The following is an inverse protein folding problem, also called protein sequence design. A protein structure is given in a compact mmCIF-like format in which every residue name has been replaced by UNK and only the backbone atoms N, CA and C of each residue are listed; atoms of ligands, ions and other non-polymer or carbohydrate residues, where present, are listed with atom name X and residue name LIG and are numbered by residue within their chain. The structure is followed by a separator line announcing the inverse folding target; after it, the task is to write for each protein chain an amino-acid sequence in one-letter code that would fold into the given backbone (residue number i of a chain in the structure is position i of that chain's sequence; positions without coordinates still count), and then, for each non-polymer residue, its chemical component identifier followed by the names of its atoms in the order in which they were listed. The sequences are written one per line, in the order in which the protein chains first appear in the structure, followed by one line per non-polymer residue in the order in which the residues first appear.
data_IF_668847695303
#
_entry.id   IF_668847695303
#
_cell.length_a   1.000
_cell.length_b   1.000
_cell.length_c   1.000
_cell.angle_alpha   90.00
_cell.angle_beta   90.00
_cell.angle_gamma   90.00
#
_symmetry.space_group_name_H-M   'P 1'
#
loop_
_entity.id
_entity.type
_entity.pdbx_description
1 polymer ?
#
# COMPACT_ATOMS: atom_id res chain seq x y z
N UNK A 1 -13.07 3.22 5.80
CA UNK A 1 -12.21 4.68 5.75
C UNK A 1 -12.05 4.45 3.93
N UNK A 2 -12.14 5.62 3.29
CA UNK A 2 -11.85 5.62 1.87
C UNK A 2 -10.58 6.01 1.79
N UNK A 3 -10.01 5.15 0.94
CA UNK A 3 -8.87 5.26 0.27
C UNK A 3 -7.77 6.49 0.37
N UNK A 4 -8.61 7.44 0.03
CA UNK A 4 -8.35 8.79 0.16
C UNK A 4 -7.74 9.34 1.46
N UNK A 5 -8.90 8.64 2.46
CA UNK A 5 -8.69 9.45 3.86
C UNK A 5 -7.65 8.59 4.79
N UNK A 6 -7.70 6.94 4.15
CA UNK A 6 -6.06 6.28 4.09
C UNK A 6 -5.06 6.99 3.68
N UNK A 7 -4.68 7.51 2.47
CA UNK A 7 -3.74 8.38 1.74
C UNK A 7 -3.81 9.46 3.02
N UNK A 8 -4.37 10.23 3.05
CA UNK A 8 -4.30 11.33 3.90
C UNK A 8 -4.15 11.50 5.43
N UNK A 9 -4.55 10.21 6.00
CA UNK A 9 -3.69 10.07 7.11
C UNK A 9 -2.28 9.51 7.31
N UNK A 10 -1.71 8.18 6.20
CA UNK A 10 -0.65 8.04 6.66
C UNK A 10 0.50 9.27 6.26
N UNK A 11 -0.02 9.91 5.14
CA UNK A 11 0.66 11.03 5.05
C UNK A 11 0.91 12.12 6.29
N UNK A 12 -0.39 12.32 7.02
CA UNK A 12 0.05 13.38 8.34
C UNK A 12 0.19 12.20 9.56
N UNK A 13 0.81 11.04 9.56
CA UNK A 13 1.43 10.30 10.59
C UNK A 13 2.72 10.50 10.00
N UNK A 14 2.96 10.50 8.98
CA UNK A 14 4.59 10.67 8.17
C UNK A 14 4.88 12.12 8.80
N UNK A 15 4.66 13.04 8.90
CA UNK A 15 4.47 14.50 9.06
C UNK A 15 4.78 14.64 10.43
N UNK A 16 3.94 14.21 11.37
CA UNK A 16 3.89 13.88 12.74
C UNK A 16 5.19 13.60 12.90
N UNK A 17 5.22 12.03 12.32
CA UNK A 17 6.54 11.26 13.45
C UNK A 17 8.02 12.25 13.12
N UNK A 18 7.97 12.55 11.47
CA UNK A 18 9.10 13.89 11.44
C UNK A 18 9.30 14.57 12.02
N UNK A 19 7.90 15.10 13.29
CA UNK A 19 8.41 16.22 13.89
C UNK A 19 8.42 15.57 15.26
N UNK A 20 8.51 14.46 15.52
CA UNK A 20 8.32 13.65 16.60
C UNK A 20 9.96 13.87 16.47
N UNK A 21 10.44 12.90 15.59
CA UNK A 21 12.68 13.21 15.32
C UNK A 21 13.32 14.26 15.44
N UNK A 22 12.41 15.65 14.74
CA UNK A 22 13.20 16.50 14.65
C UNK A 22 13.03 17.09 16.64
N UNK A 23 11.78 17.08 16.79
CA UNK A 23 12.10 17.62 18.66
C UNK A 23 13.11 16.78 19.52
N UNK A 24 13.28 14.98 19.28
CA UNK A 24 14.06 14.69 19.78
C UNK A 24 15.58 14.79 19.14
N UNK A 25 16.04 15.18 17.91
CA UNK A 25 17.30 15.69 17.68
C UNK A 25 17.64 17.07 17.97
N UNK A 26 16.70 18.08 17.96
CA UNK A 26 17.03 19.26 18.74
C UNK A 26 17.71 19.17 19.89
N UNK A 27 17.31 18.45 20.87
CA UNK A 27 17.49 18.23 22.57
C UNK A 27 19.41 18.03 22.32
N UNK A 28 19.61 19.15 22.49
CA UNK A 28 21.63 19.03 22.83
C UNK A 28 21.76 18.35 23.89
N UNK A 29 21.14 18.53 24.90
CA UNK A 29 21.27 18.15 25.93
C UNK A 29 21.19 16.45 26.54
N UNK A 30 20.60 15.81 26.10
CA UNK A 30 20.09 15.06 26.00
C UNK A 30 20.95 13.70 26.75
N UNK A 31 21.88 13.90 26.22
CA UNK A 31 23.60 13.11 26.21
C UNK A 31 23.82 12.78 27.73
N UNK A 32 23.58 13.98 28.79
CA UNK A 32 24.07 14.53 29.94
C UNK A 32 23.14 13.56 30.82
N UNK A 33 22.14 13.55 30.52
CA UNK A 33 20.96 12.87 31.46
C UNK A 33 20.93 11.09 31.20
N UNK A 34 21.17 10.72 30.13
CA UNK A 34 21.30 9.66 29.89
C UNK A 34 22.72 8.90 30.33
N UNK A 35 23.50 9.88 30.27
CA UNK A 35 24.77 9.48 30.35
C UNK A 35 25.36 9.18 31.96
N UNK A 36 24.46 9.71 32.97
CA UNK A 36 24.49 9.50 33.96
C UNK A 36 23.32 7.98 34.87
N UNK A 37 23.04 7.61 33.82
CA UNK A 37 21.80 5.99 33.95
C UNK A 37 22.69 5.30 32.87
N UNK A 38 22.99 5.24 32.06
CA UNK A 38 23.38 4.57 30.85
C UNK A 38 25.50 4.26 30.49
N UNK A 39 25.53 5.35 31.70
CA UNK A 39 27.22 5.31 31.41
C UNK A 39 27.84 4.81 29.70
N UNK A 40 28.34 4.09 29.56
CA UNK A 40 29.41 3.52 28.12
C UNK A 40 28.18 2.90 27.73
N UNK A 41 26.99 2.54 27.64
CA UNK A 41 26.48 2.23 26.67
C UNK A 41 24.94 3.18 26.30
N UNK A 42 25.42 4.34 26.66
CA UNK A 42 24.58 5.56 26.27
C UNK A 42 24.48 5.90 24.78
N UNK A 43 25.94 6.12 24.43
CA UNK A 43 26.05 6.12 23.03
C UNK A 43 25.66 5.10 21.64
N UNK A 44 25.64 3.45 22.09
CA UNK A 44 24.94 2.53 21.59
C UNK A 44 23.57 2.95 21.57
N UNK A 45 22.74 2.95 22.63
CA UNK A 45 21.51 2.97 23.00
C UNK A 45 21.01 3.91 22.04
N UNK A 46 21.62 5.46 22.26
CA UNK A 46 21.08 6.12 21.46
C UNK A 46 21.01 6.07 19.49
N UNK A 47 22.35 5.67 19.47
CA UNK A 47 22.08 4.90 17.81
C UNK A 47 20.89 4.18 17.19
N UNK A 48 21.32 3.25 18.42
CA UNK A 48 19.91 2.42 17.89
C UNK A 48 18.52 2.78 18.23
N UNK A 49 18.14 3.71 19.01
CA UNK A 49 17.20 4.69 18.98
C UNK A 49 16.57 5.24 17.53
N UNK A 50 17.61 5.71 17.32
CA UNK A 50 17.69 6.76 15.59
C UNK A 50 17.68 5.46 14.64
N UNK A 51 18.25 4.55 14.66
CA UNK A 51 18.06 3.46 13.77
C UNK A 51 16.47 3.19 13.46
N UNK A 52 15.88 2.92 14.66
CA UNK A 52 14.25 2.65 15.06
C UNK A 52 13.23 3.58 14.66
N UNK A 53 13.79 4.79 14.62
CA UNK A 53 12.82 6.15 14.48
C UNK A 53 13.19 5.86 12.75
N UNK A 54 14.29 5.97 12.20
CA UNK A 54 14.22 5.81 10.75
C UNK A 54 13.45 4.61 9.92
N UNK A 55 13.52 3.57 10.86
CA UNK A 55 12.87 2.41 10.05
C UNK A 55 11.32 2.59 10.05
N UNK A 56 11.08 3.23 11.37
CA UNK A 56 9.97 3.52 11.16
C UNK A 56 9.32 4.57 9.85
N UNK A 57 10.57 5.92 9.88
CA UNK A 57 9.79 6.83 9.04
C UNK A 57 9.74 6.30 7.96
N UNK A 58 10.87 5.28 7.23
CA UNK A 58 10.68 4.38 5.88
C UNK A 58 9.54 3.81 5.89
N UNK A 59 9.19 2.83 6.93
CA UNK A 59 8.33 1.92 6.66
C UNK A 59 6.84 3.28 6.54
N UNK A 60 6.68 4.48 7.05
CA UNK A 60 5.49 5.11 6.97
C UNK A 60 5.49 5.88 5.27
N UNK A 61 6.96 6.45 4.98
CA UNK A 61 6.85 6.50 3.55
C UNK A 61 6.81 6.11 2.21
N UNK A 62 7.23 4.14 2.75
CA UNK A 62 6.46 3.51 2.12
C UNK A 62 5.35 3.23 1.85
N UNK A 63 4.40 3.04 2.95
CA UNK A 63 3.63 3.27 3.06
C UNK A 63 2.55 3.79 2.19
N UNK A 64 3.05 5.41 2.05
CA UNK A 64 2.56 6.85 2.29
C UNK A 64 2.44 6.55 0.48
N UNK A 65 3.51 6.49 -0.24
CA UNK A 65 3.68 6.32 -1.41
C UNK A 65 3.26 5.04 -2.07
N UNK A 66 2.96 3.89 -1.57
CA UNK A 66 2.11 3.03 -1.79
C UNK A 66 0.73 3.22 -2.06
N UNK A 67 -0.23 3.73 -1.25
CA UNK A 67 -1.33 4.25 -1.16
C UNK A 67 -1.50 5.26 -2.30
N UNK A 68 -0.98 6.03 -2.47
CA UNK A 68 -0.75 6.81 -3.31
C UNK A 68 -0.77 6.93 -5.13
N UNK A 69 0.20 5.56 -5.23
CA UNK A 69 0.56 5.25 -6.40
C UNK A 69 -1.10 4.26 -6.82
N UNK A 70 -2.00 3.66 -5.65
CA UNK A 70 -2.58 3.11 -6.11
C UNK A 70 -3.69 3.98 -6.49
N UNK A 71 -3.84 4.86 -5.60
CA UNK A 71 -5.17 5.95 -6.06
C UNK A 71 -4.53 6.75 -7.67
N UNK A 72 -3.58 6.71 -7.29
CA UNK A 72 -3.57 7.85 -8.99
C UNK A 72 -3.68 6.60 -10.49
N UNK A 73 -3.53 5.14 -10.05
CA UNK A 73 -3.85 4.04 -10.92
C UNK A 73 -5.12 4.08 -10.91
N UNK A 74 -5.92 3.86 -9.62
CA UNK A 74 -7.52 4.20 -9.55
C UNK A 74 -8.27 5.43 -10.61
N UNK A 75 -7.28 6.66 -10.75
CA UNK A 75 -7.46 7.80 -11.31
C UNK A 75 -7.48 7.70 -13.02
N UNK A 76 -6.56 6.77 -13.16
CA UNK A 76 -5.74 6.80 -14.71
C UNK A 76 -7.15 6.81 -15.73
N UNK A 77 -7.09 6.96 -17.24
CA UNK A 77 -8.46 6.62 -17.89
C UNK A 77 -8.24 5.42 -18.67
N UNK A 78 -7.23 4.88 -18.51
CA UNK A 78 -7.24 3.07 -18.84
C UNK A 78 -8.06 2.26 -17.80
N UNK A 79 -8.08 2.97 -16.04
CA UNK A 79 -9.00 2.77 -14.94
C UNK A 79 -10.41 2.96 -15.22
N UNK A 80 -10.90 4.01 -16.29
CA UNK A 80 -12.21 4.11 -15.72
C UNK A 80 -12.90 3.50 -16.07
N UNK A 81 -14.47 3.54 -14.95
CA UNK A 81 -15.14 2.72 -14.91
C UNK A 81 -15.87 2.28 -16.54
N UNK A 82 -15.77 2.87 -17.16
CA UNK A 82 -16.39 2.95 -18.64
C UNK A 82 -15.43 1.98 -19.75
N UNK A 83 -14.32 2.08 -19.60
CA UNK A 83 -13.45 0.81 -20.43
C UNK A 83 -13.57 -0.40 -19.42
N UNK A 84 -13.13 -0.88 -17.94
CA UNK A 84 -13.14 -1.82 -17.58
C UNK A 84 -14.57 -2.64 -17.81
N UNK A 85 -15.84 -1.62 -17.67
CA UNK A 85 -17.08 -1.90 -17.65
C UNK A 85 -17.17 -2.30 -19.81
N UNK A 86 -16.64 -2.17 -20.24
CA UNK A 86 -16.30 -2.43 -21.73
C UNK A 86 -15.29 -3.53 -21.77
N UNK A 87 -14.43 -3.95 -21.68
CA UNK A 87 -13.26 -4.91 -21.29
C UNK A 87 -14.14 -5.83 -20.97
N UNK A 88 -14.99 -5.83 -19.60
CA UNK A 88 -15.84 -7.02 -19.11
C UNK A 88 -16.69 -7.74 -20.24
N UNK A 89 -17.22 -6.58 -20.28
CA UNK A 89 -18.55 -6.69 -21.38
C UNK A 89 -18.07 -7.58 -22.53
N UNK A 90 -16.75 -7.43 -23.52
CA UNK A 90 -16.32 -8.05 -24.68
C UNK A 90 -15.81 -9.05 -24.36
N UNK A 91 -15.46 -9.22 -23.04
CA UNK A 91 -14.58 -10.64 -22.57
C UNK A 91 -16.06 -12.24 -22.06
N UNK A 92 -17.20 -11.39 -21.72
CA UNK A 92 -18.30 -12.05 -21.38
C UNK A 92 -18.83 -12.68 -22.52
N UNK A 93 -18.97 -11.65 -23.86
CA UNK A 93 -19.55 -11.72 -25.37
C UNK A 93 -18.42 -12.99 -25.74
N UNK A 94 -17.69 -12.50 -25.97
CA UNK A 94 -16.41 -13.86 -26.58
C UNK A 94 -16.33 -15.19 -25.89
N UNK A 95 -16.44 -15.26 -24.10
CA UNK A 95 -17.14 -16.55 -23.30
C UNK A 95 -18.40 -16.92 -24.03
N UNK A 96 -19.49 -16.32 -24.87
CA UNK A 96 -20.65 -16.91 -24.84
C UNK A 96 -21.05 -17.16 -25.96
N UNK A 97 -20.36 -16.77 -26.55
CA UNK A 97 -19.67 -17.22 -28.59
C UNK A 97 -19.08 -18.37 -28.34
N UNK A 98 -17.87 -18.93 -27.37
CA UNK A 98 -17.61 -20.02 -27.11
C UNK A 98 -18.55 -21.49 -27.24
N UNK A 99 -19.37 -20.88 -25.95
CA UNK A 99 -20.51 -21.90 -26.03
C UNK A 99 -21.87 -22.04 -26.73
N UNK A 100 -21.44 -21.39 -27.75
CA UNK A 100 -22.90 -21.88 -28.70
C UNK A 100 -22.53 -22.86 -29.83
N UNK A 101 -21.38 -23.54 -29.97
CA UNK A 101 -21.30 -24.62 -30.58
C UNK A 101 -21.90 -25.93 -29.94
N UNK A 102 -22.87 -26.21 -30.57
CA UNK A 102 -24.04 -27.18 -31.11
C UNK A 102 -25.02 -27.61 -30.06
N UNK A 103 -26.08 -27.74 -30.90
CA UNK A 103 -27.46 -28.56 -30.45
C UNK A 103 -28.36 -28.68 -31.65
N UNK A 104 -28.00 -29.77 -32.79
CA UNK A 104 -28.76 -29.49 -33.80
C UNK A 104 -29.98 -30.30 -33.13
N UNK A 105 -31.10 -29.86 -33.57
CA UNK A 105 -32.38 -31.45 -33.50
C UNK A 105 -33.97 -30.46 -33.06
N UNK A 106 -34.50 -30.80 -33.58
CA UNK A 106 -36.13 -30.74 -33.71
C UNK A 106 -37.06 -30.91 -32.77
N UNK A 107 -38.35 -30.31 -31.83
CA UNK A 107 -39.12 -30.86 -31.84
C UNK A 107 -40.52 -29.75 -31.22
N UNK A 108 -40.78 -29.67 -32.47
CA UNK A 108 -42.19 -28.41 -32.12
C UNK A 108 -43.67 -29.47 -31.26
N UNK A 109 -44.38 -28.51 -29.97
CA UNK A 109 -45.46 -28.44 -29.51
C UNK A 109 -46.07 -29.02 -28.17
N UNK A 110 -46.20 -28.81 -27.58
CA UNK A 110 -47.41 -28.40 -26.17
C UNK A 110 -46.54 -28.83 -25.12
N UNK A 111 -46.44 -27.84 -23.91
CA UNK A 111 -47.73 -28.12 -22.92
C UNK A 111 -47.37 -26.30 -22.51
N UNK A 112 -48.62 -25.72 -23.00
CA UNK A 112 -48.96 -24.10 -22.18
C UNK A 112 -49.97 -24.97 -20.78
N UNK A 113 -49.54 -24.56 -20.11
CA UNK A 113 -50.52 -25.06 -18.90
C UNK A 113 -49.98 -24.92 -17.24
N UNK A 114 -48.63 -24.63 -17.06
CA UNK A 114 -47.93 -25.00 -15.84
C UNK A 114 -46.85 -23.82 -15.24
N UNK A 115 -47.13 -22.50 -16.45
CA UNK A 115 -46.07 -21.31 -16.50
C UNK A 115 -46.33 -20.58 -15.74
N UNK A 116 -46.50 -20.03 -13.69
CA UNK A 116 -47.01 -18.57 -13.36
C UNK A 116 -46.20 -19.15 -12.11
N UNK A 117 -45.98 -19.89 -11.33
CA UNK A 117 -46.13 -19.80 -9.86
C UNK A 117 -43.94 -20.72 -9.62
N UNK A 118 -43.17 -20.61 -10.58
CA UNK A 118 -41.81 -21.38 -10.52
C UNK A 118 -40.82 -20.18 -10.86
N UNK A 119 -41.33 -19.44 -11.66
CA UNK A 119 -40.36 -18.72 -12.73
C UNK A 119 -39.77 -17.56 -11.66
N UNK A 120 -40.19 -16.68 -10.99
CA UNK A 120 -39.82 -15.87 -10.18
C UNK A 120 -39.12 -15.93 -9.33
N UNK A 121 -38.10 -16.96 -8.11
CA UNK A 121 -37.13 -16.88 -7.76
C UNK A 121 -35.83 -17.29 -8.04
N UNK A 122 -35.75 -17.90 -9.37
CA UNK A 122 -35.22 -18.49 -9.91
C UNK A 122 -34.18 -17.34 -11.40
N UNK A 123 -35.29 -16.42 -11.96
CA UNK A 123 -34.26 -15.59 -12.42
C UNK A 123 -33.96 -14.53 -11.61
N UNK A 124 -34.66 -14.04 -10.59
CA UNK A 124 -34.19 -13.23 -9.35
C UNK A 124 -32.59 -13.66 -9.30
N UNK A 125 -32.30 -15.21 -8.76
CA UNK A 125 -31.24 -16.07 -8.14
C UNK A 125 -30.06 -15.48 -9.21
N UNK A 126 -30.20 -16.27 -10.88
CA UNK A 126 -29.64 -16.20 -11.28
C UNK A 126 -28.73 -14.65 -12.34
N UNK A 127 -29.61 -13.33 -12.10
CA UNK A 127 -29.28 -12.38 -12.19
C UNK A 127 -28.61 -11.43 -11.11
N UNK A 128 -28.71 -11.89 -10.07
CA UNK A 128 -27.94 -11.67 -8.54
C UNK A 128 -26.73 -12.39 -8.42
N UNK A 129 -26.64 -13.29 -8.77
CA UNK A 129 -25.30 -14.22 -9.43
C UNK A 129 -24.58 -13.62 -10.31
N UNK A 130 -24.99 -13.88 -11.49
CA UNK A 130 -24.12 -12.63 -12.97
C UNK A 130 -23.92 -11.34 -12.23
N UNK A 131 -24.49 -10.80 -11.67
CA UNK A 131 -24.51 -9.28 -11.13
C UNK A 131 -23.05 -9.33 -9.87
N UNK A 132 -23.03 -10.59 -8.93
CA UNK A 132 -22.32 -11.03 -8.04
C UNK A 132 -20.82 -11.75 -8.64
N UNK A 133 -21.18 -12.15 -9.61
CA UNK A 133 -19.60 -12.84 -10.50
C UNK A 133 -18.93 -11.79 -10.94
N UNK A 134 -19.97 -10.85 -11.77
CA UNK A 134 -19.33 -9.42 -12.61
C UNK A 134 -18.91 -8.40 -11.34
N UNK A 135 -19.44 -8.28 -10.28
CA UNK A 135 -19.16 -7.68 -9.40
C UNK A 135 -17.62 -8.44 -8.62
N UNK A 136 -17.61 -9.23 -8.43
CA UNK A 136 -16.23 -10.59 -8.12
C UNK A 136 -15.14 -10.12 -9.33
N UNK A 137 -15.28 -10.69 -10.62
CA UNK A 137 -14.66 -10.45 -11.25
C UNK A 137 -13.93 -8.72 -11.71
N UNK A 138 -15.24 -7.79 -11.47
CA UNK A 138 -14.32 -6.22 -11.62
C UNK A 138 -13.49 -6.27 -10.23
N UNK A 139 -13.71 -6.43 -9.30
CA UNK A 139 -12.91 -6.18 -7.49
C UNK A 139 -11.38 -7.36 -7.82
N UNK A 140 -11.52 -8.02 -9.01
CA UNK A 140 -10.70 -8.95 -8.78
C UNK A 140 -9.58 -8.60 -9.71
N UNK A 141 -10.19 -7.92 -10.62
CA UNK A 141 -9.24 -7.07 -12.01
C UNK A 141 -8.65 -5.50 -11.30
N UNK A 142 -9.64 -5.14 -10.04
CA UNK A 142 -9.12 -3.90 -9.15
C UNK A 142 -7.76 -4.81 -8.40
N UNK A 143 -7.97 -5.45 -7.84
CA UNK A 143 -7.08 -5.96 -7.21
C UNK A 143 -5.18 -6.08 -8.17
N UNK A 144 -5.61 -6.86 -9.25
CA UNK A 144 -4.76 -7.45 -10.31
C UNK A 144 -4.15 -5.56 -11.01
N UNK A 145 -5.07 -4.89 -11.21
CA UNK A 145 -4.46 -3.87 -11.34
C UNK A 145 -3.62 -2.71 -10.24
N UNK A 146 -3.48 -3.14 -9.10
CA UNK A 146 -3.28 -2.42 -7.84
C UNK A 146 -1.70 -3.66 -7.58
N UNK A 147 -1.47 -4.47 -8.65
CA UNK A 147 -0.23 -5.56 -8.49
C UNK A 147 0.65 -4.77 -9.52
N UNK A 148 0.31 -3.85 -10.25
CA UNK A 148 1.15 -3.17 -10.91
C UNK A 148 1.81 -1.71 -10.81
N UNK A 149 2.19 -1.76 -9.31
CA UNK A 149 3.05 -0.89 -8.62
C UNK A 149 4.08 -1.43 -8.81
N UNK A 150 5.45 -0.78 -8.80
CA UNK A 150 6.38 -0.59 -9.22
C UNK A 150 6.70 -1.12 -7.35
N UNK A 151 6.72 -1.86 -6.96
CA UNK A 151 6.96 -1.68 -4.90
C UNK A 151 8.61 -1.44 -4.53
N UNK A 152 9.63 -1.83 -5.66
CA UNK A 152 11.28 -1.24 -5.83
C UNK A 152 11.20 -0.10 -5.97
N UNK A 153 10.51 0.26 -7.08
CA UNK A 153 10.52 1.76 -6.90
C UNK A 153 9.93 2.69 -6.04
N UNK A 154 9.26 2.12 -5.25
CA UNK A 154 8.56 2.70 -4.08
C UNK A 154 9.22 3.13 -2.94
N UNK A 155 10.39 1.88 -2.74
CA UNK A 155 11.19 1.40 -1.78
C UNK A 155 12.18 2.22 -1.66
N UNK A 156 12.47 2.35 -3.03
CA UNK A 156 13.87 2.83 -3.19
C UNK A 156 13.97 4.78 -3.12
N UNK A 157 12.46 5.19 -3.61
CA UNK A 157 11.77 6.32 -2.88
C UNK A 157 11.97 6.58 -1.69
N UNK A 158 11.34 5.51 -1.13
CA UNK A 158 11.08 5.86 0.75
C UNK A 158 12.36 6.27 1.46
N UNK A 159 13.39 4.87 0.45
CA UNK A 159 15.06 5.24 1.53
C UNK A 159 15.82 6.29 0.99
N UNK A 160 15.52 7.35 -0.23
CA UNK A 160 15.99 7.76 -0.84
C UNK A 160 15.35 9.60 0.12
N UNK A 161 14.40 9.57 0.51
CA UNK A 161 13.65 10.52 0.98
C UNK A 161 13.73 10.29 2.54
N UNK A 162 14.18 9.31 3.44
CA UNK A 162 14.64 8.99 4.62
C UNK A 162 16.16 9.22 5.01
N UNK A 163 17.21 9.34 3.72
CA UNK A 163 18.59 9.65 3.77
C UNK A 163 18.65 10.82 3.80
N UNK A 164 17.16 11.85 2.60
CA UNK A 164 17.27 13.31 2.58
C UNK A 164 16.97 13.64 3.97
N UNK A 165 15.94 13.14 4.73
CA UNK A 165 15.39 13.59 6.11
C UNK A 165 16.61 13.80 6.93
N UNK A 166 17.42 12.28 7.12
CA UNK A 166 18.64 12.38 8.22
C UNK A 166 19.91 13.14 7.83
N UNK A 167 20.11 13.88 6.23
CA UNK A 167 20.79 14.81 6.25
C UNK A 167 20.31 16.22 6.70
N UNK A 168 18.74 16.36 6.50
CA UNK A 168 18.47 17.47 6.87
C UNK A 168 18.65 17.61 8.18
N UNK A 169 18.05 16.50 8.65
CA UNK A 169 18.45 16.56 10.30
C UNK A 169 19.62 16.88 10.90
N UNK A 170 21.03 15.94 10.89
CA UNK A 170 22.26 16.86 10.66
C UNK A 170 22.64 17.74 10.44
N UNK A 171 22.21 18.25 9.03
CA UNK A 171 22.55 19.98 8.98
C UNK A 171 21.95 20.78 10.21
N UNK A 172 20.56 20.67 11.05
CA UNK A 172 20.15 21.42 11.57
C UNK A 172 21.20 21.07 12.86
N UNK A 173 21.21 19.80 13.47
CA UNK A 173 21.95 19.87 14.45
C UNK A 173 23.36 20.10 14.54
N UNK A 174 24.18 20.78 13.25
CA UNK A 174 24.95 21.84 13.23
C UNK A 174 24.90 22.77 13.57
N UNK A 175 23.81 23.63 13.67
CA UNK A 175 23.72 24.78 14.37
C UNK A 175 23.10 24.95 15.76
N UNK A 176 23.25 23.70 16.35
CA UNK A 176 22.72 23.63 17.57
C UNK A 176 24.15 23.18 18.36
N UNK A 177 24.65 24.49 19.38
CA UNK A 177 25.69 24.59 20.43
C UNK A 177 25.51 23.09 21.13
N UNK A 178 26.90 22.54 21.18
CA UNK A 178 27.36 21.31 21.76
C UNK A 178 27.36 19.36 20.91
N UNK A 179 26.91 20.12 19.49
CA UNK A 179 26.52 18.44 18.71
C UNK A 179 27.76 19.06 17.82
N UNK A 180 27.51 18.28 17.65
CA UNK A 180 28.67 17.47 15.93
C UNK A 180 27.67 16.55 14.85
N UNK A 181 27.81 17.24 14.07
CA UNK A 181 27.24 16.55 12.90
C UNK A 181 28.16 15.85 12.42
N UNK A 182 27.90 14.36 11.88
CA UNK A 182 28.41 13.71 11.27
C UNK A 182 28.06 12.37 10.25
N UNK A 183 28.89 12.26 8.86
CA UNK A 183 28.02 11.65 8.05
C UNK A 183 27.98 10.12 8.58
N UNK A 184 28.59 9.90 9.59
CA UNK A 184 28.08 8.09 10.52
C UNK A 184 27.06 8.37 10.98
N UNK A 185 26.36 9.23 11.74
CA UNK A 185 25.24 9.62 11.97
C UNK A 185 24.14 9.26 10.72
N UNK A 186 24.27 9.99 9.80
CA UNK A 186 23.34 9.48 8.85
C UNK A 186 23.53 8.33 7.88
N UNK A 187 24.75 7.61 8.34
CA UNK A 187 24.61 6.24 7.46
C UNK A 187 23.91 5.18 8.66
N UNK A 188 24.28 5.65 9.90
CA UNK A 188 23.83 4.71 11.15
C UNK A 188 22.02 5.00 11.09
N UNK A 189 21.09 6.57 10.68
CA UNK A 189 20.17 6.08 10.08
C UNK A 189 19.46 5.80 9.15
N UNK A 190 19.93 5.79 8.11
CA UNK A 190 20.28 4.95 6.38
C UNK A 190 19.75 3.07 6.75
N UNK A 191 20.98 3.05 7.66
CA UNK A 191 20.95 1.55 7.79
C UNK A 191 19.41 1.33 8.31
N UNK A 192 18.80 2.13 9.71
CA UNK A 192 17.44 2.01 10.33
C UNK A 192 16.44 1.93 9.33
N UNK A 193 16.75 3.01 7.88
CA UNK A 193 15.45 3.09 6.81
C UNK A 193 15.33 1.87 6.23
N UNK A 194 16.45 1.43 5.40
CA UNK A 194 16.92 -0.19 4.90
C UNK A 194 16.34 -1.05 5.66
N UNK A 195 16.53 -1.07 6.76
CA UNK A 195 16.15 -2.53 7.81
C UNK A 195 14.58 -2.70 8.10
N UNK A 196 13.97 -1.34 8.20
CA UNK A 196 12.71 -1.03 8.10
C UNK A 196 11.88 -1.25 7.02
N UNK A 197 12.43 -0.99 5.86
CA UNK A 197 11.79 -1.36 4.40
C UNK A 197 12.38 -2.90 4.36
N UNK A 198 13.63 -3.59 4.23
CA UNK A 198 13.34 -5.18 4.64
C UNK A 198 12.03 -5.84 5.56
N UNK A 199 12.06 -5.47 6.31
CA UNK A 199 10.96 -5.55 7.66
C UNK A 199 10.01 -6.11 6.44
N UNK A 200 9.36 -4.66 6.10
CA UNK A 200 8.22 -5.20 5.33
C UNK A 200 8.14 -5.83 3.95
N UNK A 201 9.56 -6.09 3.19
CA UNK A 201 8.84 -6.58 2.16
C UNK A 201 9.28 -8.16 2.40
N UNK A 202 9.61 -8.76 3.37
CA UNK A 202 9.63 -10.35 4.39
C UNK A 202 8.40 -10.16 4.42
N UNK A 203 8.13 -9.36 5.38
CA UNK A 203 6.81 -9.19 6.08
C UNK A 203 5.16 -9.86 4.96
N UNK A 204 5.71 -9.11 4.00
CA UNK A 204 4.48 -8.78 3.00
C UNK A 204 4.61 -10.44 2.23
N UNK A 205 5.80 -11.10 2.11
CA UNK A 205 5.68 -12.53 1.36
C UNK A 205 5.26 -14.07 2.34
N UNK A 206 5.59 -13.70 3.53
CA UNK A 206 5.12 -14.72 4.08
C UNK A 206 3.34 -14.86 4.49
N UNK A 207 2.81 -13.51 3.89
CA UNK A 207 1.25 -13.49 3.65
C UNK A 207 1.02 -13.99 2.73
N UNK A 208 1.39 -14.27 1.70
CA UNK A 208 1.13 -14.91 0.07
C UNK A 208 0.75 -16.32 -0.21
N UNK A 209 1.54 -17.01 1.27
CA UNK A 209 1.80 -18.02 0.94
C UNK A 209 0.85 -19.14 2.17
N UNK A 210 -0.08 -18.63 3.02
CA UNK A 210 -0.80 -19.16 3.62
C UNK A 210 -2.32 -18.39 3.23
#
# INVERSE_FOLDING_TARGET
MTKERQFKLCLLLSAVWMLVIFCFSHQANSGRITEDYLGDANVPVRKFAHMFEYAVLAILYYRSLLLGACLTLQKSPDYSASNLAKNAATNAATNAADYSGGYSGEKSLEIEGEISTQISPKIANKETAKNAAASTSVRASVRASASSVNHLKLAILALFMAIAYALSDEWHQSFVPGRSATLSDVMVDASGALIGLLLIWFGSRGRSAR
#
